data_IF_237649753298
#
_entry.id   IF_237649753298
#
_cell.length_a   1.000
_cell.length_b   1.000
_cell.length_c   1.000
_cell.angle_alpha   90.00
_cell.angle_beta   90.00
_cell.angle_gamma   90.00
#
_symmetry.space_group_name_H-M   'P 1'
#
loop_
_entity.id
_entity.type
_entity.pdbx_description
1 polymer ?
#
# COMPACT_ATOMS: atom_id res chain seq x y z
N UNK A 1 -0.02 15.44 7.65
CA UNK A 1 -0.75 14.12 6.94
C UNK A 1 -0.04 12.80 7.58
N UNK A 2 -0.93 12.54 8.47
CA UNK A 2 -0.76 10.80 8.94
C UNK A 2 0.24 9.80 7.84
N UNK A 3 1.30 9.55 8.54
CA UNK A 3 2.27 8.01 7.62
C UNK A 3 1.19 6.91 7.81
N UNK A 4 0.38 6.31 8.66
CA UNK A 4 -0.28 5.24 9.33
C UNK A 4 -0.85 4.70 8.15
N UNK A 5 -1.12 4.96 7.22
CA UNK A 5 -2.00 4.41 5.70
C UNK A 5 -1.14 3.40 5.08
N UNK A 6 0.29 4.20 4.88
CA UNK A 6 1.21 3.77 4.26
C UNK A 6 2.25 2.38 5.34
N UNK A 7 2.24 2.79 6.23
CA UNK A 7 2.72 1.72 7.23
C UNK A 7 2.27 0.61 7.09
N UNK A 8 0.75 0.46 7.83
CA UNK A 8 -0.25 -0.41 7.47
C UNK A 8 0.25 -1.26 5.89
N UNK A 9 0.05 -0.28 5.03
CA UNK A 9 0.45 -1.35 3.27
C UNK A 9 1.64 -1.95 3.44
N UNK A 10 2.78 -1.48 3.72
CA UNK A 10 4.18 -2.22 4.38
C UNK A 10 3.76 -3.36 4.93
N UNK A 11 3.59 -3.01 5.90
CA UNK A 11 3.27 -4.35 6.97
C UNK A 11 2.09 -5.40 6.39
N UNK A 12 1.13 -5.22 5.52
CA UNK A 12 0.10 -6.39 4.84
C UNK A 12 1.38 -6.99 3.77
N UNK A 13 2.19 -5.64 2.92
CA UNK A 13 3.30 -6.36 1.71
C UNK A 13 3.85 -7.40 2.43
N UNK A 14 4.58 -7.04 3.47
CA UNK A 14 5.80 -8.30 4.26
C UNK A 14 4.90 -9.24 5.17
N UNK A 15 3.67 -8.80 5.70
CA UNK A 15 2.66 -10.62 5.99
C UNK A 15 2.60 -11.21 4.47
N UNK A 16 2.27 -10.66 3.67
CA UNK A 16 2.04 -11.21 2.38
C UNK A 16 3.59 -11.88 1.59
N UNK A 17 4.70 -11.44 2.05
CA UNK A 17 6.39 -12.00 1.45
C UNK A 17 6.29 -13.24 2.65
N UNK A 18 6.21 -12.80 3.65
CA UNK A 18 6.34 -13.76 4.80
C UNK A 18 4.94 -15.10 4.45
N UNK A 19 3.91 -15.02 4.64
CA UNK A 19 3.05 -16.19 4.19
C UNK A 19 3.40 -16.69 2.91
N UNK A 20 4.17 -15.80 1.89
CA UNK A 20 4.63 -16.94 0.83
C UNK A 20 5.70 -17.95 0.79
N UNK A 21 6.66 -17.23 1.48
CA UNK A 21 7.60 -17.93 2.45
C UNK A 21 7.59 -19.33 2.82
N UNK A 22 6.44 -19.47 4.17
CA UNK A 22 5.70 -20.09 4.92
C UNK A 22 4.91 -21.23 4.26
N UNK A 23 4.23 -20.64 2.99
CA UNK A 23 3.71 -21.89 2.16
C UNK A 23 4.38 -22.55 1.42
N UNK A 24 5.63 -22.05 0.51
CA UNK A 24 6.15 -22.80 -0.08
C UNK A 24 7.16 -23.92 0.73
N UNK A 25 6.86 -23.91 2.03
CA UNK A 25 7.18 -24.71 3.30
C UNK A 25 6.67 -26.10 3.43
N UNK A 26 5.32 -25.54 3.85
CA UNK A 26 4.17 -26.73 4.60
C UNK A 26 2.89 -26.07 4.39
N UNK A 27 2.79 -25.20 3.48
CA UNK A 27 1.04 -24.36 3.80
C UNK A 27 0.10 -25.15 2.53
N UNK A 28 0.53 -25.17 1.56
CA UNK A 28 0.01 -26.11 0.17
C UNK A 28 -1.13 -27.48 0.77
N UNK A 29 -0.20 -28.11 1.74
CA UNK A 29 -0.62 -29.23 1.35
C UNK A 29 -2.02 -29.10 2.56
N UNK A 30 -1.91 -28.18 3.44
CA UNK A 30 -3.36 -28.21 4.45
C UNK A 30 -4.67 -27.47 3.86
N UNK A 31 -4.25 -26.26 2.83
CA UNK A 31 -5.35 -25.51 2.05
C UNK A 31 -5.62 -25.07 0.76
N UNK A 32 -4.64 -25.83 0.07
CA UNK A 32 -4.61 -26.44 -0.97
C UNK A 32 -3.77 -25.08 -2.25
N UNK A 33 -3.38 -25.01 -3.11
CA UNK A 33 -3.35 -24.03 -3.83
C UNK A 33 -3.45 -22.74 -4.11
N UNK A 34 -5.03 -23.16 -4.27
CA UNK A 34 -5.94 -21.67 -4.96
C UNK A 34 -6.07 -21.20 -4.04
N UNK A 35 -6.66 -20.86 -2.90
CA UNK A 35 -6.88 -20.33 -1.65
C UNK A 35 -5.92 -19.61 -1.27
N UNK A 36 -4.53 -20.31 -1.25
CA UNK A 36 -3.61 -19.90 -0.62
C UNK A 36 -2.93 -18.98 -1.20
N UNK A 37 -2.56 -18.84 -2.83
CA UNK A 37 -2.04 -18.27 -4.02
C UNK A 37 -3.29 -16.74 -3.80
N UNK A 38 -4.59 -17.45 -3.86
CA UNK A 38 -5.63 -16.03 -3.50
C UNK A 38 -5.41 -15.14 -2.19
N UNK A 39 -5.41 -15.72 -1.18
CA UNK A 39 -5.06 -15.11 -0.01
C UNK A 39 -3.84 -14.18 -0.28
N UNK A 40 -2.38 -14.59 -0.87
CA UNK A 40 -1.20 -14.23 -0.85
C UNK A 40 -1.60 -12.49 -1.96
N UNK A 41 -2.28 -12.97 -2.97
CA UNK A 41 -2.75 -11.53 -4.50
C UNK A 41 -3.57 -10.59 -3.64
N UNK A 42 -4.41 -11.36 -2.73
CA UNK A 42 -5.48 -10.28 -2.14
C UNK A 42 -4.46 -9.13 -0.90
N UNK A 43 -3.96 -9.87 -0.06
CA UNK A 43 -2.85 -9.21 1.12
C UNK A 43 -1.96 -8.17 0.35
N UNK A 44 -1.18 -8.54 -0.52
CA UNK A 44 -0.45 -7.66 -1.30
C UNK A 44 -1.41 -6.97 -2.20
N UNK A 45 -2.25 -7.11 -2.76
CA UNK A 45 -3.01 -5.99 -3.02
C UNK A 45 -3.54 -5.00 -2.31
N UNK A 46 -3.50 -5.01 -1.66
CA UNK A 46 -4.28 -4.13 -0.55
C UNK A 46 -3.58 -3.33 0.15
N UNK A 47 -2.21 -4.40 0.57
CA UNK A 47 -1.15 -3.68 0.47
C UNK A 47 -0.63 -2.41 -0.13
N UNK A 48 -0.15 -2.83 -1.49
CA UNK A 48 -0.10 -1.97 -2.62
C UNK A 48 -1.23 -0.80 -2.58
N UNK A 49 -2.26 -0.97 -2.71
CA UNK A 49 -3.22 -0.11 -2.85
C UNK A 49 -3.57 1.19 -1.47
N UNK A 50 -3.41 0.43 0.10
CA UNK A 50 -2.69 1.49 0.88
C UNK A 50 -1.62 2.48 0.81
N UNK A 51 -0.78 1.82 0.25
CA UNK A 51 0.97 2.86 0.05
C UNK A 51 0.72 3.74 -1.13
N UNK A 52 -0.17 3.09 -2.14
CA UNK A 52 0.03 4.01 -3.66
C UNK A 52 -1.20 5.46 -3.35
N UNK A 53 -2.44 4.59 -2.57
CA UNK A 53 -3.46 5.76 -2.23
C UNK A 53 -2.79 7.08 -1.44
N UNK A 54 -2.12 6.40 -0.08
CA UNK A 54 -1.59 7.68 0.69
C UNK A 54 -0.36 8.58 -0.46
N UNK A 55 0.31 8.12 -1.16
CA UNK A 55 1.51 9.02 -1.71
C UNK A 55 0.80 9.42 -3.01
N UNK A 56 -0.11 9.36 -3.72
CA UNK A 56 -1.07 10.03 -4.75
C UNK A 56 -1.85 10.84 -3.69
N UNK A 57 -2.81 10.94 -2.98
CA UNK A 57 -2.88 11.90 -2.01
C UNK A 57 -2.13 13.25 -1.26
N UNK A 58 -0.93 12.38 -1.11
CA UNK A 58 0.14 13.63 -0.94
C UNK A 58 0.48 14.11 -1.81
N UNK A 59 0.47 13.44 -2.89
CA UNK A 59 1.25 14.18 -4.14
C UNK A 59 0.61 15.50 -4.72
N UNK A 60 -0.98 14.64 -4.70
CA UNK A 60 -2.08 15.59 -5.48
C UNK A 60 -1.96 17.44 -3.99
N UNK A 61 -2.13 17.09 -2.38
CA UNK A 61 -2.11 18.06 -1.93
C UNK A 61 -0.90 18.75 -1.77
N UNK A 62 0.36 18.44 -1.89
CA UNK A 62 1.71 19.38 -2.25
C UNK A 62 1.50 19.97 -3.58
N UNK A 63 1.00 19.60 -4.50
CA UNK A 63 0.60 20.26 -6.30
C UNK A 63 -0.35 21.34 -5.10
N UNK A 64 -1.47 21.18 -4.64
CA UNK A 64 -2.69 22.27 -4.44
C UNK A 64 -1.71 22.89 -3.47
N UNK A 65 -1.25 22.79 -2.60
CA UNK A 65 -0.60 23.96 -2.24
C UNK A 65 0.89 24.63 -2.04
N UNK A 66 1.40 24.35 -3.32
CA UNK A 66 2.50 25.16 -4.23
C UNK A 66 1.86 26.00 -5.11
N UNK A 67 0.13 25.41 -5.79
CA UNK A 67 -0.21 26.30 -6.46
C UNK A 67 -0.77 27.59 -6.17
N UNK A 68 -1.32 27.16 -4.33
CA UNK A 68 -1.76 28.39 -3.97
C UNK A 68 -1.05 29.19 -3.37
N UNK A 69 0.40 29.03 -2.97
CA UNK A 69 1.35 29.72 -2.60
C UNK A 69 1.91 30.89 -3.80
N UNK A 70 1.28 29.93 -5.06
CA UNK A 70 1.83 30.89 -6.17
C UNK A 70 1.02 32.12 -6.68
N UNK A 71 -0.33 31.75 -5.99
CA UNK A 71 -1.47 32.36 -6.61
C UNK A 71 -1.23 33.74 -5.68
N UNK A 72 -0.86 33.49 -4.24
CA UNK A 72 -1.13 34.57 -3.06
C UNK A 72 0.18 35.45 -3.42
N UNK A 73 1.32 34.93 -4.12
CA UNK A 73 2.36 35.91 -4.22
C UNK A 73 2.19 36.46 -5.73
N UNK A 74 1.53 36.16 -6.35
CA UNK A 74 1.51 36.88 -7.95
C UNK A 74 -0.04 38.05 -7.68
N UNK A 75 -0.31 37.85 -6.58
CA UNK A 75 -2.28 38.24 -6.26
C UNK A 75 -1.53 39.86 -5.33
N UNK A 76 -0.56 40.05 -5.11
CA UNK A 76 -0.15 41.22 -4.06
C UNK A 76 1.18 41.79 -5.33
#
# INVERSE_FOLDING_TARGET
MSRIPRFIGYAFMAAAAVLAAVMKKEGVDMVGPLPAVAALLFLGMVGVMLVFTDLMVRGLYAQVDAAKERDEREGD
#
